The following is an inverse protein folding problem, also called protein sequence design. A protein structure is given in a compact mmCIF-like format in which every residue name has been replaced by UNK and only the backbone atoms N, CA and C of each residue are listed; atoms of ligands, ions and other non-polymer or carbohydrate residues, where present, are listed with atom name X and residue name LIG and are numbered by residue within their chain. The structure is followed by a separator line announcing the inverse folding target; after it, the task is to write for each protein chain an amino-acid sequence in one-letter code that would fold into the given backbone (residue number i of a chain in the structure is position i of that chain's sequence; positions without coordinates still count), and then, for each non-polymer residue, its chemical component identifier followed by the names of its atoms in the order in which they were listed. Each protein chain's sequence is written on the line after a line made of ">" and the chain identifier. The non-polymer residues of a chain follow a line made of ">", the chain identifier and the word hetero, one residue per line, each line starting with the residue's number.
data_IF_225348092548
#
_entry.id   IF_225348092548
#
_cell.length_a   1.000
_cell.length_b   1.000
_cell.length_c   1.000
_cell.angle_alpha   90.00
_cell.angle_beta   90.00
_cell.angle_gamma   90.00
#
_symmetry.space_group_name_H-M   'P 1'
#
loop_
_entity.id
_entity.type
_entity.pdbx_description
1 polymer ?
#
# COMPACT_ATOMS: atom_id res chain seq x y z
N UNK A 1 8.28 -3.20 78.77
CA UNK A 1 7.62 -2.99 77.57
C UNK A 1 8.64 -2.59 76.49
N UNK A 2 9.02 -3.70 75.95
CA UNK A 2 9.62 -2.70 74.40
C UNK A 2 9.00 -2.91 73.45
N UNK A 3 8.89 -1.71 72.94
CA UNK A 3 7.84 -1.89 71.40
C UNK A 3 8.75 -2.26 70.28
N UNK A 4 8.92 -3.14 69.56
CA UNK A 4 9.67 -3.39 67.94
C UNK A 4 8.56 -2.47 67.40
N UNK A 5 9.93 -1.33 66.14
CA UNK A 5 9.27 -0.78 65.48
C UNK A 5 9.42 -1.65 64.39
N UNK A 6 8.23 -2.16 63.43
CA UNK A 6 8.10 -2.78 62.13
C UNK A 6 8.41 -1.69 60.98
N UNK A 7 9.91 -2.07 60.36
CA UNK A 7 9.89 -1.29 58.64
C UNK A 7 9.52 -1.98 58.09
N UNK A 8 8.36 -1.28 57.30
CA UNK A 8 7.31 -1.56 56.25
C UNK A 8 8.59 -1.04 54.95
N UNK A 9 9.19 -2.27 54.40
CA UNK A 9 9.56 -2.30 53.59
C UNK A 9 8.70 -1.79 51.67
N UNK A 10 8.46 -0.98 51.61
CA UNK A 10 7.92 -0.18 49.95
C UNK A 10 8.54 -0.87 48.88
N UNK A 11 8.24 -1.87 48.57
CA UNK A 11 8.74 -2.51 47.29
C UNK A 11 8.28 -1.10 45.95
N UNK A 12 9.10 -0.42 45.50
CA UNK A 12 8.53 0.18 44.14
C UNK A 12 8.26 -0.83 43.23
N UNK A 13 7.08 -0.91 42.68
CA UNK A 13 6.81 -1.45 41.57
C UNK A 13 7.96 -0.62 40.00
N UNK A 14 8.34 -1.50 39.49
CA UNK A 14 9.25 -1.05 37.90
C UNK A 14 7.99 -0.39 37.13
N UNK A 15 8.41 0.81 36.36
CA UNK A 15 7.64 1.60 35.70
C UNK A 15 7.10 0.13 34.20
N UNK A 16 5.45 0.34 34.52
CA UNK A 16 5.36 -0.70 33.16
C UNK A 16 6.09 0.27 32.55
N UNK A 17 7.01 -1.49 31.42
CA UNK A 17 7.03 -0.99 30.24
C UNK A 17 5.96 -0.13 29.10
N UNK A 18 5.79 0.14 29.19
CA UNK A 18 4.85 1.44 27.79
C UNK A 18 4.49 0.20 26.33
N UNK A 19 3.81 -0.35 25.99
CA UNK A 19 3.64 -0.99 25.25
C UNK A 19 4.25 -0.51 24.14
N UNK A 20 4.92 -1.48 23.45
CA UNK A 20 5.74 -1.22 21.84
C UNK A 20 4.76 0.41 21.07
N UNK A 21 5.09 1.36 20.59
CA UNK A 21 4.13 1.87 19.68
C UNK A 21 4.17 0.96 18.20
N UNK A 22 2.67 1.24 17.94
CA UNK A 22 2.54 0.42 16.46
C UNK A 22 2.98 1.24 15.66
N UNK A 23 3.03 0.25 14.21
CA UNK A 23 3.68 1.03 13.14
C UNK A 23 2.82 1.95 12.71
N UNK A 24 3.63 3.26 12.21
CA UNK A 24 2.89 3.91 11.08
C UNK A 24 2.68 3.67 9.59
N UNK A 25 2.06 3.29 9.02
CA UNK A 25 2.08 2.43 7.66
C UNK A 25 1.04 3.62 6.19
N UNK A 26 1.82 4.16 5.58
CA UNK A 26 0.92 4.45 4.30
C UNK A 26 0.40 3.67 3.08
N UNK A 27 -0.46 3.68 2.40
CA UNK A 27 -0.73 2.87 0.91
C UNK A 27 -0.94 4.46 0.56
N UNK A 28 -0.48 3.88 -1.04
CA UNK A 28 -0.91 4.95 -1.82
C UNK A 28 -0.58 4.73 -3.37
N UNK A 29 -1.71 4.39 -4.45
CA UNK A 29 -2.02 4.46 -5.14
C UNK A 29 -1.65 5.63 -6.07
N UNK A 30 -0.08 6.05 -6.90
CA UNK A 30 -0.01 6.77 -7.35
C UNK A 30 -0.01 7.40 -9.01
N UNK A 31 -0.72 6.32 -9.47
CA UNK A 31 -1.30 6.77 -10.77
C UNK A 31 0.19 6.92 -12.08
N UNK A 32 1.14 6.11 -11.76
CA UNK A 32 2.29 6.34 -12.48
C UNK A 32 2.08 5.10 -13.84
N UNK A 33 1.27 5.51 -14.27
CA UNK A 33 1.22 4.79 -15.78
C UNK A 33 2.02 4.48 -16.74
N UNK A 34 2.47 3.72 -17.57
CA UNK A 34 3.55 3.80 -19.03
C UNK A 34 3.33 4.86 -19.92
N UNK A 35 3.93 6.01 -19.38
CA UNK A 35 4.51 6.62 -20.46
C UNK A 35 4.35 6.34 -22.07
N UNK A 36 4.50 4.86 -22.29
CA UNK A 36 5.07 4.89 -23.59
C UNK A 36 3.34 4.81 -23.73
N UNK A 37 2.66 4.38 -23.18
CA UNK A 37 0.99 4.57 -23.53
C UNK A 37 0.36 5.76 -23.23
N UNK A 38 0.96 6.31 -22.13
CA UNK A 38 0.18 7.95 -21.43
C UNK A 38 1.06 8.74 -21.60
N UNK A 39 1.99 9.62 -22.43
CA UNK A 39 2.90 10.10 -22.15
C UNK A 39 2.49 11.52 -21.76
N UNK A 40 1.15 11.76 -21.42
CA UNK A 40 0.94 13.39 -20.80
C UNK A 40 0.07 13.21 -19.27
N UNK A 41 0.57 12.27 -18.63
CA UNK A 41 0.09 12.34 -17.22
C UNK A 41 0.90 13.02 -16.04
N UNK A 42 2.00 13.50 -16.41
CA UNK A 42 2.92 14.18 -15.76
C UNK A 42 3.77 13.51 -14.86
N UNK A 43 3.74 12.17 -14.77
CA UNK A 43 4.34 11.08 -14.35
C UNK A 43 5.46 11.14 -13.47
N UNK A 44 6.44 12.13 -14.00
CA UNK A 44 7.66 12.49 -13.64
C UNK A 44 7.79 13.57 -12.52
N UNK A 45 6.77 14.75 -13.27
CA UNK A 45 6.83 15.73 -12.31
C UNK A 45 5.88 15.58 -11.20
N UNK A 46 5.07 14.41 -11.06
CA UNK A 46 4.20 14.14 -10.32
C UNK A 46 5.39 13.01 -8.98
N UNK A 47 6.36 12.28 -9.46
CA UNK A 47 7.59 11.80 -8.95
C UNK A 47 8.08 12.92 -7.90
N UNK A 48 8.09 13.86 -8.23
CA UNK A 48 8.96 15.24 -7.78
C UNK A 48 7.94 16.03 -6.40
N UNK A 49 6.86 16.11 -7.25
CA UNK A 49 5.65 16.62 -5.91
C UNK A 49 5.06 15.49 -5.41
N UNK A 50 5.30 14.23 -5.25
CA UNK A 50 5.32 13.36 -4.45
C UNK A 50 5.90 13.45 -2.83
N UNK A 51 7.10 13.61 -3.39
CA UNK A 51 8.79 13.88 -2.60
C UNK A 51 8.53 15.10 -2.11
N UNK A 52 8.26 16.26 -2.69
CA UNK A 52 8.58 17.89 -2.10
C UNK A 52 7.41 18.20 -1.45
N UNK A 53 6.12 17.35 -1.53
CA UNK A 53 5.14 18.35 -0.61
C UNK A 53 5.31 16.85 0.76
N UNK A 54 5.99 16.44 0.83
CA UNK A 54 6.24 15.59 2.10
C UNK A 54 5.03 15.14 2.66
N UNK A 55 4.19 14.01 1.93
CA UNK A 55 2.90 13.74 1.56
C UNK A 55 3.21 12.02 2.55
N UNK A 56 4.11 11.80 2.58
CA UNK A 56 4.82 10.84 3.55
C UNK A 56 5.73 10.74 4.65
N UNK A 57 5.91 12.19 4.87
CA UNK A 57 5.99 12.61 6.23
C UNK A 57 5.60 12.02 7.86
N UNK A 58 6.49 10.94 8.36
CA UNK A 58 6.36 10.70 9.71
C UNK A 58 5.65 9.05 9.39
N UNK A 59 5.80 8.80 8.43
CA UNK A 59 5.42 7.18 8.55
C UNK A 59 6.80 6.80 8.29
N UNK A 60 6.41 5.42 9.03
CA UNK A 60 7.80 3.85 8.79
C UNK A 60 8.12 3.25 7.94
N UNK A 61 6.69 2.58 7.21
CA UNK A 61 6.48 2.14 6.07
C UNK A 61 5.57 3.01 5.09
N UNK A 62 5.64 2.60 3.57
CA UNK A 62 5.07 3.17 2.52
C UNK A 62 4.90 1.96 1.84
N UNK A 63 4.04 1.75 1.53
CA UNK A 63 3.21 0.95 0.48
C UNK A 63 2.88 1.78 -0.90
N UNK A 64 3.46 1.45 -1.92
CA UNK A 64 3.05 2.18 -3.35
C UNK A 64 2.27 1.18 -4.65
N UNK A 65 1.64 1.81 -5.03
CA UNK A 65 0.33 1.07 -6.01
C UNK A 65 0.91 1.78 -7.68
N UNK A 66 0.61 1.16 -8.48
CA UNK A 66 0.65 1.86 -10.01
C UNK A 66 1.82 2.69 -10.45
N UNK A 67 3.32 1.87 -9.49
CA UNK A 67 4.06 2.46 -9.69
C UNK A 67 4.92 2.18 -10.83
N UNK A 68 4.41 2.13 -12.08
CA UNK A 68 4.57 1.17 -13.37
C UNK A 68 5.79 1.67 -14.69
N UNK A 69 5.50 3.31 -14.66
CA UNK A 69 6.80 4.04 -15.52
C UNK A 69 7.59 3.76 -15.21
N UNK A 70 8.74 3.01 -15.67
CA UNK A 70 10.10 2.69 -14.92
C UNK A 70 11.08 3.87 -14.74
N UNK A 71 10.86 4.69 -15.52
CA UNK A 71 11.44 5.91 -14.96
C UNK A 71 10.93 7.08 -13.97
N UNK A 72 9.78 7.36 -13.66
CA UNK A 72 8.86 8.00 -13.11
C UNK A 72 9.11 7.29 -11.71
N UNK A 73 8.64 5.95 -11.40
CA UNK A 73 9.07 4.88 -10.51
C UNK A 73 10.37 5.13 -9.72
N UNK A 74 10.95 4.68 -10.70
CA UNK A 74 13.00 5.20 -10.40
C UNK A 74 13.18 6.62 -9.69
N UNK A 75 12.61 7.07 -10.03
CA UNK A 75 12.85 8.83 -9.79
C UNK A 75 12.07 8.63 -8.78
N UNK A 76 10.97 8.49 -8.30
CA UNK A 76 10.19 8.88 -6.94
C UNK A 76 10.90 7.55 -5.72
N UNK A 77 11.48 6.69 -6.21
CA UNK A 77 12.19 5.73 -5.42
C UNK A 77 13.50 6.51 -5.08
N UNK A 78 14.02 6.92 -5.60
CA UNK A 78 15.27 8.03 -5.71
C UNK A 78 14.90 8.72 -4.48
N UNK A 79 13.91 9.97 -5.20
CA UNK A 79 13.27 11.06 -3.92
C UNK A 79 13.43 10.40 -2.75
N UNK A 80 12.45 9.47 -2.13
CA UNK A 80 12.07 9.12 -1.02
C UNK A 80 13.23 8.66 -0.03
N UNK A 81 14.25 8.69 -0.98
CA UNK A 81 15.82 7.61 -0.74
C UNK A 81 15.53 7.97 1.08
N UNK A 82 16.28 9.27 0.90
CA UNK A 82 16.39 9.98 2.00
C UNK A 82 15.73 9.90 3.33
N UNK A 83 14.47 9.55 3.12
CA UNK A 83 13.47 9.44 3.95
C UNK A 83 13.52 8.14 4.36
N UNK A 84 13.40 7.26 3.70
CA UNK A 84 13.22 5.68 3.30
C UNK A 84 14.25 4.98 2.47
N UNK A 85 15.37 4.58 3.26
CA UNK A 85 16.41 4.25 2.92
C UNK A 85 16.31 2.63 2.14
N UNK A 86 15.52 2.25 2.99
CA UNK A 86 15.07 0.49 2.79
C UNK A 86 13.78 0.78 1.95
N UNK A 87 14.26 0.16 0.62
CA UNK A 87 13.12 0.14 0.01
C UNK A 87 13.42 -1.75 -1.17
N UNK A 88 11.59 -2.09 -1.59
CA UNK A 88 11.99 -3.18 -2.35
C UNK A 88 12.04 -2.31 -4.11
N UNK A 89 12.49 -3.28 -5.11
CA UNK A 89 12.42 -2.93 -6.30
C UNK A 89 10.94 -3.24 -6.59
N UNK A 90 10.46 -2.65 -7.57
CA UNK A 90 9.11 -2.91 -8.12
C UNK A 90 8.51 -4.02 -8.64
N UNK A 91 7.66 -4.50 -8.08
CA UNK A 91 6.96 -5.93 -8.30
C UNK A 91 7.03 -6.38 -9.61
N UNK A 92 7.32 -7.00 -10.18
CA UNK A 92 7.38 -8.02 -11.26
C UNK A 92 8.03 -7.27 -12.47
N UNK A 93 9.25 -6.00 -12.09
CA UNK A 93 9.86 -5.41 -12.87
C UNK A 93 11.35 -6.57 -13.68
N UNK A 94 11.49 -7.46 -12.18
CA UNK A 94 12.38 -8.17 -12.87
C UNK A 94 12.65 -9.13 -11.49
N UNK A 95 13.54 -9.92 -11.45
CA UNK A 95 14.17 -10.93 -10.42
C UNK A 95 14.99 -10.67 -9.38
N UNK A 96 15.53 -9.48 -9.89
CA UNK A 96 16.73 -8.29 -8.99
C UNK A 96 16.52 -7.65 -8.10
N UNK A 97 16.85 -8.10 -6.55
CA UNK A 97 17.09 -7.34 -5.68
C UNK A 97 16.08 -8.20 -4.71
N UNK A 98 15.43 -9.16 -4.85
CA UNK A 98 14.58 -10.20 -4.49
C UNK A 98 15.36 -11.23 -3.82
N UNK A 99 15.00 -11.82 -2.24
CA UNK A 99 15.39 -12.79 -1.83
C UNK A 99 14.69 -14.07 -2.45
N UNK A 100 13.23 -13.83 -3.12
CA UNK A 100 12.66 -15.15 -3.31
C UNK A 100 11.45 -14.62 -4.60
N UNK A 101 11.43 -14.81 -5.59
CA UNK A 101 10.74 -14.61 -6.46
C UNK A 101 9.40 -15.80 -7.02
N UNK A 102 8.44 -15.86 -7.07
CA UNK A 102 7.17 -17.02 -6.60
C UNK A 102 5.97 -16.53 -7.43
N UNK A 103 5.17 -17.53 -7.48
CA UNK A 103 3.99 -17.36 -8.46
C UNK A 103 4.09 -17.32 -10.06
N UNK A 104 3.37 -16.88 -10.65
CA UNK A 104 3.80 -16.63 -12.07
C UNK A 104 4.16 -15.87 -12.97
N UNK A 105 5.24 -15.20 -12.45
CA UNK A 105 6.28 -14.35 -12.81
C UNK A 105 6.30 -14.33 -13.95
N UNK A 106 6.57 -13.35 -15.04
CA UNK A 106 6.84 -13.58 -16.56
C UNK A 106 7.57 -12.48 -17.12
N UNK A 107 8.98 -13.13 -17.16
CA UNK A 107 10.25 -11.78 -17.71
C UNK A 107 9.45 -10.97 -19.66
N UNK A 108 8.54 -11.75 -19.91
CA UNK A 108 8.17 -11.44 -21.07
C UNK A 108 6.47 -10.59 -20.88
N UNK A 109 5.58 -10.53 -19.71
CA UNK A 109 4.85 -9.50 -19.52
C UNK A 109 5.04 -8.20 -19.89
N UNK A 110 4.01 -7.02 -20.85
CA UNK A 110 4.19 -6.14 -21.01
C UNK A 110 4.74 -5.08 -19.94
N UNK A 111 3.97 -4.91 -19.05
CA UNK A 111 4.21 -4.11 -17.81
C UNK A 111 4.19 -4.91 -16.54
N UNK A 112 5.12 -4.54 -15.25
CA UNK A 112 5.23 -4.48 -13.89
C UNK A 112 3.95 -4.41 -13.22
N UNK A 113 4.24 -5.50 -12.00
CA UNK A 113 3.46 -5.09 -11.09
C UNK A 113 2.76 -3.82 -9.89
N UNK A 114 3.71 -2.96 -10.83
CA UNK A 114 3.77 -1.32 -9.69
C UNK A 114 3.36 -1.11 -8.57
N UNK A 115 4.04 -2.48 -7.82
CA UNK A 115 3.72 -2.22 -6.41
C UNK A 115 5.55 -2.22 -5.43
N UNK A 116 5.90 -1.50 -4.78
CA UNK A 116 6.64 -1.07 -3.78
C UNK A 116 6.82 -0.92 -2.70
N UNK A 117 7.16 -1.10 -1.54
CA UNK A 117 7.74 -1.29 0.10
C UNK A 117 8.78 -0.47 0.09
N UNK A 118 8.68 0.86 0.52
CA UNK A 118 9.54 1.66 1.40
C UNK A 118 9.66 1.43 3.03
N UNK A 119 10.75 1.66 3.30
CA UNK A 119 10.95 1.24 5.07
C UNK A 119 11.89 2.76 5.51
N UNK A 120 12.22 3.23 6.52
CA UNK A 120 12.88 3.68 7.79
C UNK A 120 13.87 2.55 8.55
N UNK A 121 12.99 1.83 8.29
CA UNK A 121 13.57 0.67 8.96
C UNK A 121 14.23 -0.91 8.11
N UNK A 122 15.29 -1.53 8.21
CA UNK A 122 16.17 -2.08 7.51
C UNK A 122 15.25 -3.15 7.87
N UNK A 123 14.77 -3.55 5.90
CA UNK A 123 14.40 -4.63 5.53
C UNK A 123 15.05 -5.97 5.26
N UNK A 124 15.29 -6.82 6.16
CA UNK A 124 15.67 -8.05 6.31
C UNK A 124 15.18 -8.88 5.35
N UNK A 125 14.27 -8.73 4.79
CA UNK A 125 13.42 -10.30 3.75
C UNK A 125 12.83 -9.17 2.59
N UNK A 126 12.57 -9.69 1.46
CA UNK A 126 12.19 -9.45 0.28
C UNK A 126 11.16 -10.12 -0.77
N UNK A 127 10.39 -10.77 -0.79
CA UNK A 127 9.90 -12.05 -1.53
C UNK A 127 8.81 -10.99 -2.58
N UNK A 128 9.05 -11.28 -3.37
CA UNK A 128 7.61 -10.95 -4.44
C UNK A 128 7.02 -11.79 -5.04
N UNK A 129 5.92 -11.84 -5.35
CA UNK A 129 4.26 -12.92 -5.76
C UNK A 129 3.98 -12.53 -6.57
N UNK A 130 3.49 -13.27 -8.14
CA UNK A 130 2.84 -13.35 -9.12
C UNK A 130 1.63 -13.43 -9.10
N UNK A 131 0.16 -12.96 -9.14
CA UNK A 131 -0.91 -13.65 -8.70
C UNK A 131 -0.93 -14.38 -9.96
N UNK A 132 -1.20 -15.77 -10.08
CA UNK A 132 -1.30 -16.66 -10.81
C UNK A 132 -2.88 -16.71 -11.82
N UNK A 133 -3.92 -15.66 -11.13
CA UNK A 133 -4.83 -14.98 -12.10
C UNK A 133 -4.92 -14.11 -11.83
N UNK A 134 -5.82 -13.24 -12.83
CA UNK A 134 -6.17 -11.56 -13.49
C UNK A 134 -6.93 -11.59 -14.31
N UNK A 135 -7.57 -10.57 -14.85
CA UNK A 135 -8.55 -10.58 -15.84
C UNK A 135 -8.12 -9.05 -17.24
N UNK A 136 -8.83 -9.07 -18.04
CA UNK A 136 -8.74 -8.12 -19.21
C UNK A 136 -7.49 -7.07 -18.72
N UNK A 137 -7.18 -6.11 -18.79
CA UNK A 137 -5.39 -5.11 -18.78
C UNK A 137 -4.76 -5.74 -17.73
N UNK A 138 -5.10 -6.06 -16.47
CA UNK A 138 -4.52 -6.60 -15.44
C UNK A 138 -3.73 -7.78 -15.56
N UNK A 139 -4.25 -8.83 -16.99
CA UNK A 139 -3.76 -10.32 -17.02
C UNK A 139 -2.57 -9.83 -17.89
N UNK A 140 -2.12 -8.51 -18.48
CA UNK A 140 -0.75 -7.84 -19.24
C UNK A 140 0.07 -7.33 -18.14
N UNK A 141 0.05 -7.77 -17.22
CA UNK A 141 1.10 -7.37 -16.05
C UNK A 141 1.19 -7.77 -14.90
N UNK A 142 2.85 -8.43 -14.06
CA UNK A 142 2.95 -8.96 -13.21
C UNK A 142 2.16 -8.42 -12.27
N UNK A 143 0.59 -8.48 -11.91
CA UNK A 143 0.23 -8.62 -10.45
C UNK A 143 0.48 -9.31 -9.70
N UNK A 144 0.34 -8.88 -7.97
CA UNK A 144 0.80 -9.28 -7.14
C UNK A 144 0.78 -8.69 -5.93
N UNK A 145 1.57 -9.09 -5.36
CA UNK A 145 2.28 -8.42 -3.92
C UNK A 145 3.62 -8.70 -3.88
N UNK A 146 4.30 -7.87 -2.98
CA UNK A 146 5.88 -7.67 -1.92
C UNK A 146 5.05 -7.60 -0.59
N UNK A 147 6.13 -8.71 -0.15
CA UNK A 147 6.04 -9.26 1.12
C UNK A 147 7.60 -8.70 1.58
N UNK A 148 7.97 -8.23 2.74
CA UNK A 148 8.40 -7.72 3.42
C UNK A 148 8.59 -8.20 5.05
N UNK A 149 9.68 -8.16 5.64
CA UNK A 149 10.36 -8.70 7.11
C UNK A 149 10.99 -7.20 7.33
N UNK A 150 10.53 -6.46 8.46
CA UNK A 150 11.02 -5.56 8.49
C UNK A 150 11.75 -4.98 10.16
N UNK A 151 12.60 -4.86 10.45
CA UNK A 151 13.72 -4.98 11.89
C UNK A 151 12.79 -3.83 12.67
N UNK A 152 11.84 -3.51 12.69
CA UNK A 152 11.65 -2.11 13.78
C UNK A 152 12.24 -1.78 15.17
N UNK A 153 12.08 -1.04 15.80
CA UNK A 153 12.15 -0.72 17.26
C UNK A 153 11.62 -1.31 18.04
N UNK A 154 10.37 -2.05 17.72
CA UNK A 154 9.49 -2.69 19.00
C UNK A 154 10.03 -4.41 18.76
N UNK A 155 10.25 -4.37 17.61
CA UNK A 155 10.60 -6.04 17.06
C UNK A 155 10.28 -6.17 15.54
N UNK A 156 10.41 -7.32 15.22
CA UNK A 156 10.03 -7.39 13.53
C UNK A 156 8.28 -7.21 13.22
N UNK A 157 8.43 -6.59 11.87
CA UNK A 157 6.96 -6.80 11.56
C UNK A 157 6.76 -7.22 10.33
N UNK A 158 5.97 -7.78 9.99
CA UNK A 158 5.77 -8.11 8.24
C UNK A 158 4.82 -7.25 7.62
N UNK A 159 5.03 -6.69 6.39
CA UNK A 159 4.26 -6.12 5.29
C UNK A 159 3.97 -6.61 4.18
N UNK A 160 2.79 -6.83 3.45
CA UNK A 160 2.46 -7.46 2.51
C UNK A 160 1.91 -6.14 2.01
N UNK A 161 2.47 -5.52 0.71
CA UNK A 161 2.33 -4.33 -1.03
C UNK A 161 1.37 -5.59 -1.70
N UNK A 162 0.38 -4.68 -1.68
CA UNK A 162 -0.50 -4.99 -2.81
C UNK A 162 -1.03 -4.47 -3.63
N UNK A 163 -1.58 -4.94 -5.25
CA UNK A 163 -2.69 -3.94 -5.87
C UNK A 163 -3.06 -4.58 -6.79
N UNK A 164 -4.69 -5.21 -5.87
CA UNK A 164 -5.61 -6.15 -6.55
C UNK A 164 -5.87 -6.11 -8.11
N UNK A 165 -6.86 -6.97 -8.64
CA UNK A 165 -7.91 -6.83 -9.42
C UNK A 165 -8.87 -5.88 -9.76
N UNK A 166 -8.63 -4.87 -10.65
CA UNK A 166 -9.59 -3.87 -10.91
C UNK A 166 -10.79 -3.79 -11.27
N UNK A 167 -12.01 -3.64 -11.14
CA UNK A 167 -13.43 -3.51 -12.05
C UNK A 167 -12.80 -3.45 -13.72
N UNK A 168 -12.70 -4.51 -14.58
CA UNK A 168 -12.32 -4.10 -16.14
C UNK A 168 -13.47 -4.73 -16.39
N UNK A 169 -14.38 -3.92 -17.38
CA UNK A 169 -15.37 -4.47 -18.80
C UNK A 169 -14.62 -5.95 -19.34
N UNK A 170 -13.72 -6.17 -19.84
CA UNK A 170 -12.94 -6.70 -20.71
C UNK A 170 -12.65 -8.81 -19.87
N UNK A 171 -13.37 -8.00 -18.84
CA UNK A 171 -13.37 -9.48 -18.10
C UNK A 171 -14.25 -10.79 -18.31
N UNK A 172 -14.25 -11.77 -18.34
CA UNK A 172 -15.22 -12.75 -18.96
C UNK A 172 -15.80 -13.58 -17.64
N UNK A 173 -15.65 -12.93 -16.00
CA UNK A 173 -15.85 -13.42 -15.44
C UNK A 173 -15.73 -12.24 -13.94
N UNK A 174 -17.32 -12.11 -12.62
CA UNK A 174 -16.87 -10.96 -12.28
C UNK A 174 -15.78 -10.56 -11.41
N UNK A 175 -15.13 -9.76 -11.67
CA UNK A 175 -13.54 -8.78 -11.24
C UNK A 175 -13.51 -9.65 -9.61
N UNK A 176 -14.57 -9.53 -8.45
CA UNK A 176 -14.28 -10.06 -7.32
C UNK A 176 -13.85 -11.23 -7.23
N UNK A 177 -14.30 -12.38 -8.30
CA UNK A 177 -14.05 -13.91 -7.94
C UNK A 177 -12.07 -13.78 -7.95
N UNK A 178 -11.55 -13.22 -8.97
CA UNK A 178 -10.02 -12.39 -9.04
C UNK A 178 -9.08 -12.54 -7.59
N UNK A 179 -10.02 -11.42 -7.36
CA UNK A 179 -10.12 -10.97 -5.98
C UNK A 179 -9.74 -11.88 -5.08
N UNK A 180 -10.77 -12.80 -4.81
CA UNK A 180 -10.82 -13.77 -3.99
C UNK A 180 -9.67 -14.86 -3.52
N UNK A 181 -9.23 -14.90 -5.35
CA UNK A 181 -8.27 -16.12 -5.38
C UNK A 181 -6.58 -15.74 -4.84
N UNK A 182 -6.67 -13.93 -5.12
CA UNK A 182 -5.32 -13.27 -5.05
C UNK A 182 -5.56 -13.22 -3.73
N UNK A 183 -6.52 -13.20 -2.68
CA UNK A 183 -6.77 -12.94 -1.53
C UNK A 183 -6.47 -14.18 -1.08
N UNK A 184 -6.76 -15.45 -1.17
CA UNK A 184 -6.17 -16.90 -1.30
C UNK A 184 -4.73 -17.25 -0.94
N UNK A 185 -3.95 -16.74 -1.87
CA UNK A 185 -2.53 -16.87 -2.54
C UNK A 185 -1.79 -15.92 -1.04
N UNK A 186 -2.51 -14.73 -0.72
CA UNK A 186 -1.72 -14.08 0.38
C UNK A 186 -1.90 -14.70 1.26
N UNK A 187 -2.71 -15.48 1.75
CA UNK A 187 -3.03 -16.17 3.21
C UNK A 187 -2.76 -17.75 2.72
N UNK A 188 -2.10 -18.56 2.00
CA UNK A 188 -1.32 -19.60 1.78
C UNK A 188 -0.05 -19.23 1.99
N UNK A 189 0.44 -18.14 1.25
CA UNK A 189 1.40 -17.11 1.65
C UNK A 189 2.31 -16.76 3.25
N UNK A 190 1.18 -16.38 3.83
CA UNK A 190 1.56 -16.09 5.35
C UNK A 190 1.51 -17.21 6.02
N UNK A 191 0.44 -18.29 5.77
CA UNK A 191 0.59 -19.76 6.69
C UNK A 191 1.46 -20.23 6.76
N UNK A 192 2.66 -20.52 5.32
CA UNK A 192 3.90 -21.28 5.03
C UNK A 192 5.14 -20.49 5.60
N UNK A 193 4.88 -19.37 6.00
CA UNK A 193 6.30 -18.50 7.01
C UNK A 193 6.24 -18.92 8.20
N UNK A 194 5.15 -19.34 9.23
CA UNK A 194 5.02 -19.67 10.43
C UNK A 194 5.34 -18.37 10.87
N UNK A 195 4.89 -17.20 10.77
CA UNK A 195 5.42 -16.13 11.71
C UNK A 195 5.14 -16.05 13.12
N UNK A 196 5.91 -16.10 14.21
CA UNK A 196 5.62 -16.10 15.37
C UNK A 196 4.22 -14.93 15.45
N UNK A 197 3.29 -15.17 16.68
CA UNK A 197 2.26 -14.85 17.00
C UNK A 197 2.70 -13.22 17.40
N UNK A 198 3.68 -13.10 18.01
CA UNK A 198 4.28 -11.82 18.82
C UNK A 198 4.91 -10.52 17.57
N UNK A 199 5.04 -11.57 16.30
CA UNK A 199 5.00 -9.92 15.42
C UNK A 199 4.20 -9.80 14.56
N UNK A 200 3.97 -8.57 14.26
CA UNK A 200 2.29 -7.94 13.80
C UNK A 200 2.67 -8.40 11.97
N UNK A 201 1.24 -8.69 11.47
CA UNK A 201 1.67 -8.76 10.14
C UNK A 201 0.54 -7.86 9.85
N UNK A 202 0.68 -6.83 8.38
CA UNK A 202 -0.19 -5.81 7.81
C UNK A 202 0.18 -6.34 6.26
N UNK A 203 -1.36 -5.90 5.71
CA UNK A 203 -1.13 -6.27 4.62
C UNK A 203 -2.24 -4.99 3.74
N UNK A 204 -1.41 -3.99 3.14
CA UNK A 204 -1.66 -2.90 2.59
C UNK A 204 -1.67 -2.29 0.81
N UNK A 205 -2.32 -1.92 0.65
CA UNK A 205 -2.58 -1.52 -0.77
C UNK A 205 -4.11 -1.09 -1.25
N UNK A 206 -4.05 -0.78 -2.71
CA UNK A 206 -5.17 -0.51 -3.22
C UNK A 206 -5.74 -2.29 -3.47
N UNK A 207 -7.09 -2.85 -3.05
CA UNK A 207 -7.86 -3.93 -2.60
C UNK A 207 -8.33 -3.87 -3.43
N UNK A 208 -9.08 -2.87 -4.58
CA UNK A 208 -10.40 -2.81 -5.71
C UNK A 208 -11.77 -3.47 -4.74
N UNK A 209 -11.40 -3.10 -3.45
CA UNK A 209 -12.88 -3.73 -2.97
C UNK A 209 -13.73 -2.45 -2.50
N UNK A 210 -14.66 -2.13 -3.04
CA UNK A 210 -15.67 -1.01 -2.43
C UNK A 210 -16.00 -1.70 -0.68
N UNK A 211 -16.11 -0.14 0.21
CA UNK A 211 -16.01 -0.27 1.73
C UNK A 211 -17.37 -0.44 1.73
N UNK A 212 -18.36 -0.13 1.12
CA UNK A 212 -19.71 -0.71 1.24
C UNK A 212 -20.37 -1.80 0.52
N UNK A 213 -19.70 -2.47 -0.13
CA UNK A 213 -19.96 -3.72 -1.04
C UNK A 213 -19.92 -4.78 -0.01
N UNK A 214 -21.02 -5.88 -0.37
CA UNK A 214 -20.56 -7.13 0.08
C UNK A 214 -19.61 -7.82 0.33
N UNK A 215 -18.59 -7.33 -0.75
CA UNK A 215 -16.79 -7.85 -0.35
C UNK A 215 -16.36 -7.11 0.15
N UNK A 216 -16.41 -6.21 0.84
CA UNK A 216 -15.60 -5.98 1.87
C UNK A 216 -15.75 -6.81 3.29
N UNK A 217 -16.31 -7.21 3.47
CA UNK A 217 -16.54 -8.46 4.88
C UNK A 217 -16.12 -9.54 4.64
N UNK A 218 -16.03 -10.28 3.56
CA UNK A 218 -15.33 -11.46 2.16
C UNK A 218 -13.97 -11.15 2.89
N UNK A 219 -13.52 -9.90 1.72
CA UNK A 219 -12.16 -9.92 1.93
C UNK A 219 -11.56 -9.60 3.13
N UNK A 220 -11.79 -8.87 4.93
CA UNK A 220 -11.41 -8.80 5.86
C UNK A 220 -11.51 -10.67 5.98
N UNK A 221 -12.43 -11.42 6.10
CA UNK A 221 -12.57 -12.89 6.82
C UNK A 221 -11.11 -13.70 5.46
N UNK A 222 -11.55 -13.63 4.29
CA UNK A 222 -10.67 -14.53 3.60
C UNK A 222 -9.15 -14.24 3.80
N UNK A 223 -8.52 -12.83 4.11
CA UNK A 223 -7.65 -12.36 4.82
C UNK A 223 -7.45 -12.14 5.94
N UNK A 224 -8.09 -13.05 6.74
CA UNK A 224 -8.00 -13.43 8.39
C UNK A 224 -7.72 -12.33 8.79
N UNK A 225 -8.52 -10.62 8.51
CA UNK A 225 -7.78 -9.49 9.18
C UNK A 225 -8.95 -9.44 10.15
N UNK A 226 -8.76 -7.75 11.46
CA UNK A 226 -9.52 -7.61 11.51
C UNK A 226 -9.95 -6.29 10.79
N UNK A 227 -11.16 -5.87 10.76
CA UNK A 227 -12.07 -4.90 10.37
C UNK A 227 -11.35 -3.31 10.99
N UNK A 228 -10.63 -2.52 10.13
CA UNK A 228 -10.12 -1.47 11.00
C UNK A 228 -11.31 -0.08 11.22
N UNK A 229 -10.90 0.53 12.10
CA UNK A 229 -11.83 1.85 11.89
C UNK A 229 -11.35 2.84 11.01
N UNK A 230 -12.27 3.38 10.27
CA UNK A 230 -11.88 4.16 9.01
C UNK A 230 -12.49 5.50 9.16
N UNK A 231 -11.63 6.64 9.47
CA UNK A 231 -12.05 8.03 9.35
C UNK A 231 -11.13 8.67 8.17
N UNK A 232 -11.85 10.20 8.49
CA UNK A 232 -10.66 11.17 7.09
C UNK A 232 -11.82 11.38 6.39
N UNK A 233 -11.74 11.70 5.18
CA UNK A 233 -12.03 11.34 3.63
C UNK A 233 -13.08 9.91 3.03
N UNK A 234 -14.33 10.10 2.99
CA UNK A 234 -14.84 8.76 2.87
C UNK A 234 -14.97 7.86 1.81
N UNK A 235 -14.13 8.54 0.93
CA UNK A 235 -13.35 7.75 -0.65
C UNK A 235 -11.77 8.51 -0.88
N UNK A 236 -11.47 6.68 -1.30
CA UNK A 236 -10.13 7.06 -1.79
C UNK A 236 -9.86 7.25 -3.10
N UNK A 237 -10.98 6.67 -3.64
CA UNK A 237 -10.89 7.21 -5.41
C UNK A 237 -12.31 7.95 -5.29
N UNK A 238 -12.11 8.96 -5.52
CA UNK A 238 -13.31 10.77 -5.46
C UNK A 238 -13.56 11.56 -6.77
N UNK A 239 -13.54 10.84 -8.13
CA UNK A 239 -13.74 11.75 -9.16
C UNK A 239 -14.70 12.91 -9.57
N UNK A 240 -15.21 13.12 -8.11
CA UNK A 240 -16.06 14.61 -7.94
C UNK A 240 -15.54 15.47 -7.85
N UNK A 241 -14.31 15.12 -7.08
CA UNK A 241 -13.50 16.08 -6.12
C UNK A 241 -12.07 15.77 -6.45
N UNK A 242 -11.51 14.92 -6.61
CA UNK A 242 -10.02 15.11 -7.30
C UNK A 242 -9.61 15.18 -8.84
N UNK A 243 -9.03 16.58 -9.09
CA UNK A 243 -8.68 16.31 -10.58
C UNK A 243 -8.31 15.37 -11.40
N UNK A 244 -7.43 14.87 -11.09
CA UNK A 244 -6.90 13.68 -12.37
C UNK A 244 -7.47 12.67 -12.17
N UNK A 245 -8.37 11.86 -11.61
CA UNK A 245 -9.75 11.03 -11.10
C UNK A 245 -10.62 11.30 -11.97
N UNK A 246 -11.15 13.07 -12.20
CA UNK A 246 -12.02 13.60 -12.85
C UNK A 246 -11.97 13.30 -13.96
N UNK A 247 -10.86 14.35 -14.91
CA UNK A 247 -10.30 14.05 -15.94
C UNK A 247 -10.57 12.73 -16.98
N UNK A 248 -10.02 11.70 -16.19
CA UNK A 248 -9.17 10.63 -16.66
C UNK A 248 -10.68 9.81 -17.05
N UNK A 249 -11.49 10.00 -15.76
CA UNK A 249 -12.79 8.90 -16.05
C UNK A 249 -13.83 9.95 -15.87
N UNK A 250 -14.20 10.80 -15.18
CA UNK A 250 -15.54 11.87 -15.31
C UNK A 250 -15.89 11.89 -14.07
N UNK A 251 -16.74 13.20 -13.75
CA UNK A 251 -17.77 13.29 -12.35
C UNK A 251 -18.92 12.45 -12.48
N UNK A 252 -19.41 11.62 -13.29
CA UNK A 252 -20.01 10.01 -13.38
C UNK A 252 -19.73 9.28 -12.53
N UNK A 253 -18.63 8.97 -12.48
CA UNK A 253 -18.33 7.88 -11.77
C UNK A 253 -18.88 7.72 -10.43
N UNK A 254 -19.03 6.96 -9.11
CA UNK A 254 -19.59 7.07 -7.89
C UNK A 254 -18.17 7.20 -7.32
N UNK A 255 -17.94 7.68 -6.65
CA UNK A 255 -17.01 7.98 -5.39
C UNK A 255 -16.57 6.57 -4.90
N UNK A 256 -15.21 6.07 -4.44
CA UNK A 256 -15.63 4.53 -3.79
C UNK A 256 -14.35 4.94 -2.91
N UNK A 257 -14.02 4.12 -1.76
CA UNK A 257 -13.27 3.44 -1.16
C UNK A 257 -12.57 2.03 -1.04
N UNK A 258 -11.54 2.17 -1.42
CA UNK A 258 -10.74 0.91 -2.26
C UNK A 258 -9.30 0.89 -1.48
N UNK A 259 -8.73 1.80 -0.68
CA UNK A 259 -7.38 1.61 -0.81
C UNK A 259 -7.81 1.28 1.09
N UNK A 260 -6.67 0.08 1.90
CA UNK A 260 -6.59 -0.11 3.11
C UNK A 260 -5.15 -0.41 3.60
N UNK A 261 -5.43 -0.34 5.09
CA UNK A 261 -4.03 -1.57 5.79
C UNK A 261 -5.03 -2.16 6.58
N UNK A 262 -4.82 -3.30 6.41
CA UNK A 262 -5.00 -4.55 7.26
C UNK A 262 -4.44 -4.98 7.83
N UNK A 263 -5.19 -4.81 9.47
CA UNK A 263 -4.14 -6.37 10.40
C UNK A 263 -4.45 -7.40 10.26
N UNK A 264 -3.49 -8.24 10.56
CA UNK A 264 -3.99 -10.02 9.82
C UNK A 264 -3.29 -10.56 11.08
N UNK A 265 -2.41 -9.56 11.98
CA UNK A 265 -1.74 -10.02 13.50
C UNK A 265 -1.44 -9.13 13.75
N UNK A 266 -1.67 -8.76 15.18
CA UNK A 266 -1.27 -7.53 16.12
C UNK A 266 -2.04 -6.73 16.54
N UNK A 267 -1.33 -5.72 16.43
CA UNK A 267 -2.23 -4.44 17.22
C UNK A 267 -2.86 -3.95 15.66
N UNK A 268 -4.40 -3.50 15.66
CA UNK A 268 -5.05 -3.10 14.46
C UNK A 268 -5.17 -1.46 14.44
N UNK A 269 -4.87 -0.81 13.42
CA UNK A 269 -4.41 -0.30 12.74
C UNK A 269 -5.95 1.14 12.83
N UNK A 270 -6.18 2.24 13.05
CA UNK A 270 -6.89 2.65 12.79
C UNK A 270 -6.44 3.30 11.31
N UNK A 271 -7.45 3.52 9.98
CA UNK A 271 -6.96 4.16 8.70
C UNK A 271 -7.58 5.34 9.04
N UNK A 272 -6.81 6.14 8.13
CA UNK A 272 -7.78 7.70 7.42
C UNK A 272 -7.16 8.44 6.53
N UNK A 273 -7.75 8.44 5.73
CA UNK A 273 -8.07 8.56 4.14
C UNK A 273 -7.95 10.10 4.41
N UNK A 274 -6.83 10.76 3.79
CA UNK A 274 -6.38 11.76 3.64
C UNK A 274 -6.55 12.67 2.11
N UNK A 275 -7.51 14.06 2.42
CA UNK A 275 -7.62 14.34 0.81
C UNK A 275 -6.69 15.08 0.79
N UNK A 276 -5.27 14.58 -0.11
CA UNK A 276 -4.02 15.18 -0.11
C UNK A 276 -4.03 15.94 -1.49
N UNK A 277 -4.32 17.24 -1.62
CA UNK A 277 -3.93 18.17 -2.58
C UNK A 277 -2.45 18.53 -3.03
N UNK A 278 -2.27 18.91 -4.18
CA UNK A 278 -0.81 19.29 -4.77
C UNK A 278 -0.71 20.75 -4.71
N UNK A 279 0.44 21.30 -4.85
CA UNK A 279 0.18 22.46 -5.80
C UNK A 279 -0.09 22.65 -7.54
N UNK A 280 -0.56 23.40 -7.69
CA UNK A 280 -0.84 23.23 -9.26
C UNK A 280 0.06 22.93 -10.50
N UNK A 281 0.02 21.57 -11.11
CA UNK A 281 1.11 21.36 -12.34
C UNK A 281 0.54 21.53 -13.32
N UNK A 282 0.69 21.37 -14.42
CA UNK A 282 0.38 21.43 -15.79
C UNK A 282 0.96 20.52 -16.98
N UNK A 283 0.13 19.63 -17.73
CA UNK A 283 0.26 19.03 -18.84
C UNK A 283 0.07 19.63 -20.04
N UNK A 284 0.65 19.36 -21.08
CA UNK A 284 0.16 19.92 -22.31
C UNK A 284 -0.58 18.59 -23.29
N UNK A 285 -1.75 18.59 -23.83
CA UNK A 285 -2.12 17.05 -24.87
C UNK A 285 -2.81 17.83 -25.83
N UNK A 286 -2.73 16.81 -27.32
CA UNK A 286 -3.00 17.36 -28.50
C UNK A 286 -3.46 18.75 -28.52
N UNK A 287 -2.37 19.71 -27.67
CA UNK A 287 -2.18 21.21 -28.13
C UNK A 287 -3.02 21.95 -27.09
N UNK A 288 -3.57 21.39 -26.18
CA UNK A 288 -4.43 21.80 -24.81
C UNK A 288 -3.75 21.76 -23.73
N UNK A 289 -3.62 23.21 -22.58
CA UNK A 289 -3.30 22.68 -21.84
C UNK A 289 -3.94 22.71 -20.82
N UNK A 290 -3.73 21.52 -19.51
CA UNK A 290 -4.63 20.66 -18.70
C UNK A 290 -3.77 21.19 -17.27
N UNK A 291 -5.05 21.41 -16.33
CA UNK A 291 -3.54 22.11 -15.03
C UNK A 291 -4.80 21.02 -13.92
N UNK A 292 -3.84 20.21 -13.01
CA UNK A 292 -4.33 19.60 -12.00
C UNK A 292 -4.04 20.06 -10.85
N UNK A 293 -4.46 19.60 -9.29
CA UNK A 293 -4.00 20.11 -8.17
C UNK A 293 -3.84 18.62 -7.38
N UNK A 294 -4.00 17.41 -7.83
CA UNK A 294 -3.58 16.35 -6.98
C UNK A 294 -2.51 15.50 -7.71
N UNK A 295 -1.89 14.61 -7.13
CA UNK A 295 -0.60 13.69 -7.05
C UNK A 295 -1.32 12.49 -8.04
N UNK A 296 -2.39 11.85 -7.64
CA UNK A 296 -2.73 10.58 -8.48
C UNK A 296 -4.30 10.89 -8.15
N UNK A 297 -5.21 10.02 -8.92
CA UNK A 297 -6.48 9.77 -8.94
C UNK A 297 -6.89 9.32 -7.52
N UNK A 298 -6.08 8.72 -7.08
CA UNK A 298 -6.39 8.44 -5.66
C UNK A 298 -5.87 9.20 -4.41
N UNK A 299 -6.25 9.10 -3.46
CA UNK A 299 -5.78 9.70 -1.89
C UNK A 299 -5.30 8.23 -1.56
N UNK A 300 -3.65 9.31 -0.25
CA UNK A 300 -3.41 8.07 0.05
C UNK A 300 -4.23 7.39 1.72
N UNK A 301 -4.15 6.22 2.00
CA UNK A 301 -4.73 6.29 3.55
C UNK A 301 -3.47 6.10 4.28
N UNK A 302 -3.55 5.97 5.52
CA UNK A 302 -2.41 6.33 6.94
C UNK A 302 -2.96 5.44 7.75
N UNK A 303 -2.41 4.67 8.37
CA UNK A 303 -2.86 3.84 9.33
C UNK A 303 -1.96 3.85 10.74
N UNK A 304 -2.00 3.78 11.89
CA UNK A 304 -1.25 4.12 12.97
C UNK A 304 -2.03 4.70 14.36
#
# INVERSE_FOLDING_TARGET
>A
MTLAAAVVLTISAAPAVAAPAAPKIATYNVFMLSRNLYPNWGQLQRADLIDSTGVFAGQDVVVLNEAFDNAASDRLLANLRDTYPNQTPVLGRSTAGWDQTSGAYSSSTPEDGGVAVLSRWPITTRVQHVYHDACGADWFSNKGFAYVRIDAPSGPIHVIGTHMQAEDSACTSAPAGYRATQRAEIRSFLAARNIPASEPVYVAGDMNVVKASDEFPRMVAELGAASPEIGGHPFSWDCADNSICRDQYGPQYASEHLDYVLTVQGPVLRNETRRVKSPEWSISSWGRKYTYTDLSDHYPVFAG
#
